data_IF_483210426726
#
_entry.id   IF_483210426726
#
_cell.length_a   1.000
_cell.length_b   1.000
_cell.length_c   1.000
_cell.angle_alpha   90.00
_cell.angle_beta   90.00
_cell.angle_gamma   90.00
#
_symmetry.space_group_name_H-M   'P 1'
#
loop_
_entity.id
_entity.type
_entity.pdbx_description
1 polymer ?
#
# COMPACT_ATOMS: atom_id res chain seq x y z
N UNK A 1 5.46 -20.17 -3.97
CA UNK A 1 4.74 -21.00 -2.59
C UNK A 1 4.36 -19.82 -1.41
N UNK A 2 4.09 -19.61 -0.36
CA UNK A 2 3.63 -18.65 0.66
C UNK A 2 2.73 -19.80 1.80
N UNK A 3 3.42 -19.93 2.68
CA UNK A 3 2.77 -20.63 4.27
C UNK A 3 2.97 -19.66 5.07
N UNK A 4 1.92 -20.41 6.03
CA UNK A 4 2.04 -19.73 7.25
C UNK A 4 1.18 -21.27 7.97
N UNK A 5 2.14 -21.45 9.60
CA UNK A 5 1.99 -22.32 10.05
C UNK A 5 0.95 -23.65 9.75
N UNK A 6 1.91 -24.25 8.68
CA UNK A 6 1.70 -25.28 7.80
C UNK A 6 0.54 -25.13 6.73
N UNK A 7 0.30 -24.56 6.71
CA UNK A 7 -1.23 -23.62 5.92
C UNK A 7 -0.79 -23.24 4.85
N UNK A 8 -0.71 -23.76 3.21
CA UNK A 8 -0.18 -22.90 1.96
C UNK A 8 -1.69 -22.04 1.84
N UNK A 9 -1.29 -20.61 1.67
CA UNK A 9 -1.34 -19.25 1.53
C UNK A 9 -1.68 -18.57 0.14
N UNK A 10 -0.84 -19.03 -0.48
CA UNK A 10 -0.53 -18.86 -2.02
C UNK A 10 0.43 -19.76 -2.90
N UNK A 11 -0.06 -20.90 -3.72
CA UNK A 11 0.52 -21.40 -4.62
C UNK A 11 0.86 -20.78 -5.72
N UNK A 12 2.11 -21.71 -6.31
CA UNK A 12 2.46 -21.45 -7.72
C UNK A 12 2.54 -19.97 -8.27
N UNK A 13 2.59 -18.77 -7.81
CA UNK A 13 1.86 -17.13 -8.23
C UNK A 13 3.14 -17.05 -8.81
N UNK A 14 2.38 -16.31 -10.02
CA UNK A 14 3.30 -15.59 -10.87
C UNK A 14 3.06 -14.46 -11.41
N UNK A 15 3.57 -13.37 -11.36
CA UNK A 15 2.76 -11.99 -11.77
C UNK A 15 4.36 -11.16 -12.43
N UNK A 16 3.19 -10.11 -12.88
CA UNK A 16 4.52 -8.61 -13.29
C UNK A 16 3.58 -8.06 -13.15
N UNK A 17 4.19 -6.61 -12.44
CA UNK A 17 3.43 -5.02 -12.84
C UNK A 17 4.62 -4.46 -13.69
N UNK A 18 3.63 -3.70 -14.25
CA UNK A 18 4.30 -3.15 -15.84
C UNK A 18 3.82 -1.60 -15.57
N UNK A 19 4.32 -0.38 -16.09
CA UNK A 19 3.77 0.93 -16.56
C UNK A 19 2.58 0.92 -16.30
N UNK A 20 1.89 1.22 -16.02
CA UNK A 20 0.86 2.26 -15.91
C UNK A 20 -0.73 1.14 -14.88
N UNK A 21 0.04 -0.28 -15.12
CA UNK A 21 -1.08 -1.31 -13.57
C UNK A 21 -1.62 -0.58 -12.60
N UNK A 22 -2.49 -0.56 -12.89
CA UNK A 22 -3.25 -0.60 -11.57
C UNK A 22 -3.98 -1.71 -10.49
N UNK A 23 -2.80 -2.71 -10.05
CA UNK A 23 -3.78 -4.08 -9.79
C UNK A 23 -4.41 -3.80 -8.18
N UNK A 24 -5.43 -4.63 -8.57
CA UNK A 24 -6.09 -4.60 -7.58
C UNK A 24 -5.99 -6.05 -6.71
N UNK A 25 -5.56 -6.92 -5.38
CA UNK A 25 -5.71 -8.00 -5.11
C UNK A 25 -6.65 -7.86 -4.12
N UNK A 26 -7.81 -8.98 -4.45
CA UNK A 26 -9.10 -9.11 -3.56
C UNK A 26 -9.33 -10.56 -3.35
N UNK A 27 -10.10 -11.14 -2.35
CA UNK A 27 -10.46 -12.35 -1.76
C UNK A 27 -10.88 -12.11 -0.37
N UNK A 28 -10.94 -12.95 -0.05
CA UNK A 28 -11.80 -13.15 1.48
C UNK A 28 -10.10 -13.38 2.30
N UNK A 29 -11.02 -12.57 3.67
CA UNK A 29 -10.23 -12.72 4.66
C UNK A 29 -9.58 -13.24 5.49
N UNK A 30 -8.56 -13.19 5.54
CA UNK A 30 -6.86 -14.47 6.28
C UNK A 30 -6.64 -14.87 4.51
N UNK A 31 -6.71 -14.84 3.60
CA UNK A 31 -5.74 -15.10 2.68
C UNK A 31 -4.91 -15.04 2.33
N UNK A 32 -3.87 -14.33 3.22
CA UNK A 32 -2.99 -13.70 3.05
C UNK A 32 -2.42 -12.47 1.92
N UNK A 33 -3.79 -12.00 1.50
CA UNK A 33 -3.06 -10.57 1.03
C UNK A 33 -2.61 -9.58 1.62
N UNK A 34 -1.86 -8.95 2.48
CA UNK A 34 -1.67 -8.40 3.26
C UNK A 34 0.12 -9.01 3.24
N UNK A 35 0.20 -10.32 3.65
CA UNK A 35 1.23 -11.15 4.14
C UNK A 35 2.15 -10.96 2.77
N UNK A 36 1.66 -11.39 1.74
CA UNK A 36 1.69 -11.21 0.13
C UNK A 36 2.29 -10.04 -0.51
N UNK A 37 1.52 -8.41 0.14
CA UNK A 37 1.86 -7.01 0.15
C UNK A 37 3.49 -6.82 1.05
N UNK A 38 3.37 -7.31 2.11
CA UNK A 38 4.82 -7.41 3.29
C UNK A 38 6.14 -8.22 2.18
N UNK A 39 5.45 -9.30 2.10
CA UNK A 39 6.69 -10.00 1.58
C UNK A 39 7.19 -9.20 -0.03
N UNK A 40 6.43 -8.65 -0.57
CA UNK A 40 6.99 -8.20 -1.89
C UNK A 40 7.48 -7.28 -1.70
N UNK A 41 7.01 -6.32 -0.29
CA UNK A 41 7.78 -5.07 -0.31
C UNK A 41 9.36 -5.55 0.56
N UNK A 42 9.58 -5.84 1.40
CA UNK A 42 10.59 -6.28 2.23
C UNK A 42 10.14 -7.78 2.84
N UNK A 43 10.92 -8.87 2.19
CA UNK A 43 11.05 -10.23 3.44
C UNK A 43 10.86 -10.42 4.58
N UNK A 44 11.83 -9.66 5.34
CA UNK A 44 12.12 -9.43 6.52
C UNK A 44 10.97 -9.14 7.46
N UNK A 45 10.03 -8.96 6.53
CA UNK A 45 8.33 -8.77 7.72
C UNK A 45 7.83 -9.53 8.06
N UNK A 46 8.21 -10.57 6.80
CA UNK A 46 7.28 -11.65 7.28
C UNK A 46 8.33 -13.12 7.94
N UNK A 47 9.57 -12.83 7.90
CA UNK A 47 10.68 -13.72 8.57
C UNK A 47 9.75 -14.32 9.72
N UNK A 48 10.27 -15.45 10.31
CA UNK A 48 9.69 -15.96 11.27
C UNK A 48 8.36 -16.35 11.71
N UNK A 49 7.19 -15.94 10.53
CA UNK A 49 6.32 -16.92 10.87
C UNK A 49 5.78 -17.43 9.21
N UNK A 50 6.43 -16.56 8.44
CA UNK A 50 6.22 -17.45 6.85
C UNK A 50 6.73 -18.14 6.12
N UNK A 51 6.73 -18.90 5.70
CA UNK A 51 8.06 -20.10 4.80
C UNK A 51 7.61 -19.48 3.30
N UNK A 52 8.29 -19.08 2.05
CA UNK A 52 8.03 -18.89 1.14
C UNK A 52 9.57 -19.25 0.22
N UNK A 53 9.12 -19.79 -1.24
CA UNK A 53 9.74 -20.20 -2.43
C UNK A 53 9.58 -19.42 -3.21
N UNK A 54 10.53 -19.18 -4.09
CA UNK A 54 10.71 -18.23 -5.57
C UNK A 54 11.50 -17.38 -5.50
N UNK A 55 10.94 -16.47 -6.63
CA UNK A 55 11.84 -15.02 -6.77
C UNK A 55 10.88 -14.25 -7.10
N UNK A 56 11.54 -12.48 -6.51
CA UNK A 56 10.96 -11.50 -6.48
C UNK A 56 12.03 -10.64 -6.94
N UNK A 57 11.53 -10.31 -8.48
CA UNK A 57 12.16 -9.18 -9.38
C UNK A 57 11.96 -7.84 -8.85
N UNK A 58 12.67 -7.09 -7.95
CA UNK A 58 12.60 -5.82 -7.74
C UNK A 58 13.93 -4.91 -7.76
N UNK A 59 14.80 -5.42 -8.48
CA UNK A 59 16.42 -4.83 -8.29
C UNK A 59 16.42 -3.36 -8.51
N UNK A 60 16.83 -2.96 -7.57
CA UNK A 60 16.89 -1.26 -7.68
C UNK A 60 15.83 -0.60 -7.63
N UNK A 61 14.61 -0.98 -7.33
CA UNK A 61 13.18 -0.32 -7.40
C UNK A 61 13.52 0.13 -6.03
N UNK A 62 12.88 1.23 -6.07
CA UNK A 62 12.65 1.84 -4.46
C UNK A 62 10.75 1.45 -4.41
N UNK A 63 10.35 0.64 -3.25
CA UNK A 63 8.72 0.48 -3.00
C UNK A 63 8.53 1.39 -2.30
N UNK A 64 6.86 2.22 -2.60
CA UNK A 64 6.30 2.78 -1.47
C UNK A 64 5.27 1.91 -0.64
N UNK A 65 5.13 1.95 0.37
CA UNK A 65 4.55 0.75 1.01
C UNK A 65 3.89 1.49 2.14
N UNK A 66 2.50 1.30 2.00
CA UNK A 66 1.76 1.69 2.80
C UNK A 66 0.80 0.62 3.33
N UNK A 67 1.12 0.71 5.19
CA UNK A 67 0.56 -0.60 5.71
C UNK A 67 -0.82 0.05 5.93
N UNK A 68 -1.72 -0.83 6.08
CA UNK A 68 -2.67 -0.83 6.54
C UNK A 68 -3.73 0.18 7.74
N UNK A 69 -2.73 0.19 8.86
CA UNK A 69 -2.65 1.16 10.33
C UNK A 69 -1.73 1.60 10.31
N UNK A 70 -2.21 3.02 10.99
CA UNK A 70 -0.31 3.54 11.63
C UNK A 70 -0.29 2.91 12.55
N UNK A 71 1.10 1.84 13.06
CA UNK A 71 1.84 1.41 13.94
C UNK A 71 1.22 2.66 15.25
N UNK A 72 1.54 1.77 16.44
CA UNK A 72 0.82 1.64 17.34
C UNK A 72 1.81 2.51 18.40
N UNK A 73 3.54 2.59 17.90
CA UNK A 73 4.20 3.14 18.31
C UNK A 73 4.43 4.66 18.05
N UNK A 74 3.79 4.82 16.69
CA UNK A 74 3.67 6.29 16.19
C UNK A 74 2.31 7.00 16.58
N UNK A 75 1.36 6.65 17.10
CA UNK A 75 0.44 7.16 17.60
C UNK A 75 0.55 8.24 18.50
N UNK A 76 1.62 7.94 19.84
CA UNK A 76 1.82 9.41 20.55
C UNK A 76 2.50 10.08 19.40
N UNK A 77 3.65 10.02 18.98
CA UNK A 77 4.45 10.76 18.16
C UNK A 77 3.67 12.23 17.28
N UNK A 78 4.40 13.17 17.35
CA UNK A 78 3.41 14.32 16.68
C UNK A 78 3.81 14.00 14.79
N UNK A 79 3.18 14.80 14.28
CA UNK A 79 3.56 14.92 12.91
C UNK A 79 4.28 14.97 12.29
N UNK A 80 5.19 15.86 13.18
CA UNK A 80 6.94 16.32 12.52
C UNK A 80 7.65 15.18 13.03
N UNK A 81 7.52 14.39 14.36
CA UNK A 81 8.47 13.64 15.03
C UNK A 81 8.08 12.46 13.70
N UNK A 82 6.93 11.67 13.45
CA UNK A 82 6.91 10.77 12.32
C UNK A 82 7.02 11.24 11.23
N UNK A 83 7.18 12.46 10.70
CA UNK A 83 7.77 12.86 9.56
C UNK A 83 9.06 12.57 9.68
N UNK A 84 9.75 12.85 10.55
CA UNK A 84 11.28 12.92 10.75
C UNK A 84 11.82 12.07 10.76
N UNK A 85 10.78 10.51 10.90
CA UNK A 85 11.62 9.15 10.78
C UNK A 85 12.00 8.52 9.29
N UNK A 86 11.19 9.91 8.49
CA UNK A 86 11.66 9.15 6.62
C UNK A 86 12.65 10.29 6.41
N UNK A 87 13.79 9.41 5.93
CA UNK A 87 15.00 9.71 5.55
C UNK A 87 14.72 11.11 4.08
N UNK A 88 13.91 10.69 3.65
CA UNK A 88 13.44 11.01 2.52
C UNK A 88 12.62 12.66 2.74
N UNK A 89 11.90 12.75 3.60
CA UNK A 89 11.54 14.16 4.33
C UNK A 89 12.74 15.20 4.83
N UNK A 90 13.58 14.72 5.64
CA UNK A 90 14.67 15.23 5.77
C UNK A 90 15.83 15.17 5.08
N UNK A 91 15.85 14.96 3.86
CA UNK A 91 16.59 15.26 2.80
C UNK A 91 15.84 16.01 1.73
N UNK A 92 14.27 16.23 2.00
CA UNK A 92 13.59 17.07 0.91
C UNK A 92 14.11 18.71 1.35
N UNK A 93 14.26 19.48 0.62
CA UNK A 93 13.84 20.71 1.31
C UNK A 93 12.65 21.68 1.09
N UNK A 94 12.31 22.50 2.08
CA UNK A 94 11.27 22.85 2.27
C UNK A 94 10.03 23.12 1.13
N UNK A 95 10.83 23.30 0.07
CA UNK A 95 9.96 23.45 -1.75
C UNK A 95 9.51 22.39 -1.79
N UNK A 96 9.94 21.54 -2.12
CA UNK A 96 9.92 19.68 -2.65
C UNK A 96 8.98 19.50 -1.36
N UNK A 97 9.38 19.38 0.18
CA UNK A 97 7.41 18.93 0.76
C UNK A 97 6.50 19.60 0.03
N UNK A 98 6.44 21.15 0.02
CA UNK A 98 5.48 21.85 -0.50
C UNK A 98 5.11 21.58 -1.52
N UNK A 99 5.64 21.25 -2.69
CA UNK A 99 5.52 20.45 -4.06
C UNK A 99 4.31 19.40 -3.83
N UNK A 100 5.33 18.29 -2.64
CA UNK A 100 4.75 17.37 -2.71
C UNK A 100 3.26 17.65 -1.96
N UNK A 101 2.61 18.43 -1.13
CA UNK A 101 2.21 18.53 -0.61
C UNK A 101 1.14 18.86 -1.27
N UNK A 102 0.81 19.95 -2.22
CA UNK A 102 0.11 20.95 -3.36
C UNK A 102 -0.61 19.50 -4.37
N UNK A 103 0.63 19.13 -4.90
CA UNK A 103 0.24 17.83 -5.73
C UNK A 103 -1.17 16.77 -5.12
N UNK A 104 -0.50 16.32 -4.17
CA UNK A 104 -2.29 16.10 -2.94
C UNK A 104 -2.98 16.24 -2.96
N UNK A 105 -3.13 17.49 -3.08
CA UNK A 105 -3.89 19.12 -2.19
C UNK A 105 -4.24 18.71 -0.72
N UNK A 106 -2.78 18.63 -0.33
CA UNK A 106 -2.85 18.20 1.18
C UNK A 106 -2.14 20.01 1.77
N UNK A 107 -2.71 20.32 2.80
CA UNK A 107 -1.71 21.22 3.80
C UNK A 107 -0.30 21.00 4.08
N UNK A 108 -0.04 21.82 3.56
CA UNK A 108 2.11 21.16 4.03
C UNK A 108 2.41 21.63 4.97
N UNK A 109 1.86 22.19 5.82
CA UNK A 109 1.80 22.64 7.45
C UNK A 109 1.78 21.41 8.18
N UNK A 110 1.16 20.58 8.38
CA UNK A 110 0.56 19.40 9.03
C UNK A 110 1.61 18.25 8.78
N UNK A 111 2.57 18.64 7.96
CA UNK A 111 3.64 17.87 8.13
C UNK A 111 4.80 18.30 9.42
N UNK A 112 4.41 19.56 9.72
CA UNK A 112 5.12 20.31 10.77
C UNK A 112 4.57 20.33 11.99
N UNK A 113 3.21 19.64 12.12
CA UNK A 113 2.44 20.01 12.92
C UNK A 113 3.30 19.12 14.58
N UNK A 114 2.83 19.94 15.39
CA UNK A 114 2.97 18.92 16.73
C UNK A 114 1.23 18.08 17.40
N UNK A 115 0.20 18.57 16.39
CA UNK A 115 -0.31 17.00 16.70
C UNK A 115 0.15 15.70 16.63
N UNK A 116 -0.61 14.85 17.71
CA UNK A 116 -0.29 13.48 17.68
C UNK A 116 -0.66 12.63 16.12
N UNK A 117 -0.10 12.07 16.18
CA UNK A 117 -0.63 11.28 14.86
C UNK A 117 -2.12 10.18 15.44
N UNK A 118 -2.02 10.03 16.25
CA UNK A 118 -3.56 9.14 16.85
C UNK A 118 -4.82 10.06 16.70
N UNK A 119 -4.31 11.05 16.76
CA UNK A 119 -5.38 12.66 17.03
C UNK A 119 -5.70 13.00 15.33
N UNK A 120 -5.27 12.71 14.40
CA UNK A 120 -5.95 12.87 12.96
C UNK A 120 -7.05 12.01 12.86
N UNK A 121 -7.74 12.31 12.13
CA UNK A 121 -8.76 11.65 10.81
C UNK A 121 -8.20 10.74 10.24
N UNK A 122 -8.93 9.54 9.84
CA UNK A 122 -7.95 8.25 8.82
C UNK A 122 -8.32 9.10 7.99
N UNK A 123 -8.56 10.00 7.06
CA UNK A 123 -8.27 10.75 5.59
C UNK A 123 -7.08 11.60 6.18
N UNK A 124 -6.71 12.44 7.01
CA UNK A 124 -5.49 13.20 7.33
C UNK A 124 -4.65 12.23 7.59
N UNK A 125 -4.39 10.94 8.45
CA UNK A 125 -3.77 9.84 8.32
C UNK A 125 -3.42 9.58 6.61
N UNK A 126 -4.09 8.90 6.01
CA UNK A 126 -3.95 8.45 4.61
C UNK A 126 -2.98 9.70 3.70
N UNK A 127 -3.25 10.61 4.12
CA UNK A 127 -3.02 11.64 3.19
C UNK A 127 -1.45 12.40 3.71
N UNK A 128 -1.87 12.34 4.80
CA UNK A 128 0.05 12.43 5.15
C UNK A 128 0.92 11.36 5.25
N UNK A 129 0.50 10.31 4.57
CA UNK A 129 1.55 9.14 4.73
C UNK A 129 1.57 8.79 3.41
N UNK A 130 0.73 8.97 2.55
CA UNK A 130 1.12 9.00 0.90
C UNK A 130 1.78 10.07 0.63
N UNK A 131 1.43 11.07 1.23
CA UNK A 131 2.97 12.27 0.95
C UNK A 131 4.04 12.15 1.13
N UNK A 132 4.36 11.55 2.44
CA UNK A 132 5.52 10.97 2.60
C UNK A 132 6.15 10.05 1.91
N UNK A 133 5.52 9.36 1.16
CA UNK A 133 5.69 8.17 0.28
C UNK A 133 6.02 8.70 -1.12
N UNK A 134 5.22 10.02 -1.20
CA UNK A 134 5.60 10.34 -2.24
C UNK A 134 6.56 11.45 -2.74
N UNK A 135 7.66 11.53 -1.43
CA UNK A 135 9.04 12.27 -1.28
C UNK A 135 9.70 11.28 -1.25
N UNK A 136 9.87 10.30 -1.04
CA UNK A 136 10.59 9.09 -1.76
C UNK A 136 10.96 8.37 -3.38
N UNK A 137 9.77 9.52 -3.51
CA UNK A 137 10.02 9.39 -5.31
C UNK A 137 9.72 7.51 -6.13
N UNK A 138 8.78 6.81 -5.70
CA UNK A 138 8.81 4.91 -5.47
C UNK A 138 8.60 4.89 -7.16
N UNK A 139 9.30 4.05 -7.32
CA UNK A 139 8.99 3.15 -8.78
C UNK A 139 8.14 2.41 -8.71
N UNK A 140 7.15 1.85 -7.60
CA UNK A 140 6.01 1.53 -7.08
C UNK A 140 5.19 1.55 -6.40
N UNK A 141 3.93 1.76 -5.90
CA UNK A 141 3.01 1.82 -4.80
C UNK A 141 2.63 0.71 -4.59
N UNK A 142 2.59 0.19 -2.94
CA UNK A 142 2.26 -0.88 -2.70
C UNK A 142 1.10 -0.54 -1.36
N UNK A 143 -0.14 -0.63 -1.54
CA UNK A 143 -0.55 -0.21 -0.90
C UNK A 143 -2.05 -1.06 -0.34
N UNK A 144 -1.74 -1.19 1.39
CA UNK A 144 -2.50 -2.26 2.21
C UNK A 144 -3.86 -1.50 2.72
N UNK A 145 -5.06 -2.53 2.01
CA UNK A 145 -6.38 -1.55 2.53
C UNK A 145 -6.51 0.08 2.74
N UNK A 146 -5.68 0.71 1.84
CA UNK A 146 -6.07 2.75 2.06
C UNK A 146 -7.17 3.45 2.28
N UNK A 147 -8.06 2.53 1.75
CA UNK A 147 -9.79 3.16 2.00
C UNK A 147 -10.33 2.71 3.27
N UNK A 148 -9.73 1.68 3.93
CA UNK A 148 -10.41 2.20 4.91
C UNK A 148 -10.76 3.23 6.34
N UNK A 149 -11.93 3.37 6.67
CA UNK A 149 -12.31 4.35 7.62
C UNK A 149 -12.35 5.93 6.80
N UNK A 150 -12.47 5.83 5.45
CA UNK A 150 -12.34 6.97 4.66
C UNK A 150 -13.77 7.28 4.66
N UNK A 151 -13.75 8.56 4.51
CA UNK A 151 -15.03 9.80 4.08
C UNK A 151 -14.96 9.80 2.46
N UNK A 152 -16.29 10.24 2.13
CA UNK A 152 -16.49 10.39 0.42
C UNK A 152 -15.28 10.75 0.07
N UNK A 153 -14.96 12.18 0.42
CA UNK A 153 -14.09 12.95 0.29
C UNK A 153 -12.55 12.97 -0.05
N UNK A 154 -12.11 11.98 1.14
CA UNK A 154 -10.93 11.60 1.12
C UNK A 154 -11.03 9.91 0.39
N UNK A 155 -12.21 9.21 0.31
CA UNK A 155 -11.89 8.08 -1.30
C UNK A 155 -12.16 8.79 -2.24
N UNK A 156 -12.85 9.55 -3.07
CA UNK A 156 -12.42 10.24 -4.01
C UNK A 156 -11.08 10.88 -4.39
N UNK A 157 -10.30 11.47 -3.54
CA UNK A 157 -9.20 11.87 -3.58
C UNK A 157 -8.07 10.86 -3.90
N UNK A 158 -8.42 9.51 -2.83
CA UNK A 158 -7.33 8.54 -3.68
C UNK A 158 -7.99 7.57 -4.48
N UNK A 159 -8.95 7.56 -5.03
CA UNK A 159 -9.21 7.33 -6.55
C UNK A 159 -8.56 7.89 -7.54
N UNK A 160 -8.73 9.24 -7.34
CA UNK A 160 -7.96 10.13 -7.70
C UNK A 160 -5.91 10.07 -8.43
N UNK A 161 -6.13 9.80 -7.07
CA UNK A 161 -4.49 9.65 -6.45
C UNK A 161 -4.16 8.40 -7.35
N UNK A 162 -4.70 7.12 -7.49
CA UNK A 162 -4.17 6.47 -7.92
C UNK A 162 -4.31 5.22 -9.53
N UNK A 163 -5.69 6.42 -10.09
CA UNK A 163 -5.88 6.73 -11.30
C UNK A 163 -4.47 7.95 -12.31
N UNK A 164 -4.38 8.92 -11.51
CA UNK A 164 -3.63 10.00 -12.04
C UNK A 164 -1.98 9.57 -11.84
N UNK A 165 -1.78 8.17 -11.09
CA UNK A 165 -0.03 7.66 -10.58
C UNK A 165 0.42 7.78 -12.01
N UNK A 166 1.32 7.75 -12.56
CA UNK A 166 2.16 7.52 -13.65
C UNK A 166 2.76 6.33 -13.21
N UNK A 167 2.97 5.80 -11.53
CA UNK A 167 3.93 4.53 -11.10
C UNK A 167 2.71 3.53 -11.52
N UNK A 168 3.35 1.68 -11.41
CA UNK A 168 2.35 1.15 -11.09
C UNK A 168 1.64 1.24 -9.25
N UNK A 169 0.47 0.82 -9.62
CA UNK A 169 0.06 0.27 -7.87
C UNK A 169 -0.31 -0.88 -8.24
N UNK A 170 0.54 -1.44 -6.72
CA UNK A 170 -0.37 -2.74 -6.55
C UNK A 170 -0.96 -2.25 -4.82
N UNK A 171 -2.18 -2.84 -4.97
CA UNK A 171 -3.31 -2.33 -3.85
C UNK A 171 -4.29 -3.57 -3.01
N UNK A 172 -4.76 -3.81 -1.55
CA UNK A 172 -5.46 -4.59 -1.42
C UNK A 172 -6.84 -3.65 -0.70
N UNK A 173 -7.93 -3.92 -1.65
CA UNK A 173 -9.08 -3.28 -1.08
C UNK A 173 -10.45 -4.07 -1.49
N UNK A 174 -11.42 -3.80 -0.19
CA UNK A 174 -12.96 -4.51 -0.65
C UNK A 174 -14.09 -3.44 -0.81
N UNK A 175 -13.57 -2.33 -1.27
CA UNK A 175 -14.35 -0.47 -1.59
C UNK A 175 -14.42 -1.11 -3.03
N UNK A 176 -15.84 -1.67 -3.69
CA UNK A 176 -16.35 -2.36 -5.17
C UNK A 176 -15.71 -0.58 -5.78
N UNK A 177 -16.26 0.37 -5.01
CA UNK A 177 -16.34 1.80 -5.73
C UNK A 177 -14.97 2.10 -5.90
N UNK A 178 -13.83 1.85 -5.06
CA UNK A 178 -12.90 2.07 -5.35
C UNK A 178 -12.07 1.01 -6.25
N UNK A 179 -12.45 0.00 -6.26
CA UNK A 179 -12.11 -1.04 -7.22
C UNK A 179 -12.62 -1.15 -8.55
N UNK A 180 -13.50 -0.30 -9.06
CA UNK A 180 -14.61 0.17 -10.17
C UNK A 180 -13.67 1.14 -10.68
N UNK A 181 -13.84 2.28 -10.26
CA UNK A 181 -12.58 3.51 -10.09
C UNK A 181 -11.66 3.28 -10.82
N UNK A 182 -10.50 2.37 -10.71
CA UNK A 182 -9.20 2.38 -10.18
C UNK A 182 -8.18 1.60 -10.89
N UNK A 183 -8.73 -0.25 -10.76
CA UNK A 183 -8.10 -1.16 -10.50
C UNK A 183 -8.60 -1.52 -12.66
N UNK A 184 -6.81 -1.42 -12.88
CA UNK A 184 -7.26 -2.28 -14.84
C UNK A 184 -6.64 -3.78 -15.03
N UNK A 185 -6.03 -4.27 -13.32
CA UNK A 185 -5.86 -5.26 -13.28
C UNK A 185 -6.04 -6.05 -12.01
N UNK A 186 -6.91 -7.34 -12.04
CA UNK A 186 -7.30 -7.70 -10.30
C UNK A 186 -6.95 -9.08 -10.55
N UNK A 187 -5.99 -9.17 -9.29
CA UNK A 187 -5.04 -9.84 -8.72
C UNK A 187 -6.46 -11.80 -7.79
N UNK A 188 -6.98 -12.33 -7.93
CA UNK A 188 -7.65 -12.81 -7.16
C UNK A 188 -7.37 -14.24 -6.30
N UNK A 189 -7.17 -13.87 -5.37
CA UNK A 189 -6.70 -15.12 -4.56
C UNK A 189 -7.86 -15.98 -3.72
N UNK A 190 -8.00 -17.43 -3.92
CA UNK A 190 -9.43 -17.96 -3.67
C UNK A 190 -8.84 -18.96 -2.75
N UNK A 191 -9.14 -19.25 -1.47
CA UNK A 191 -9.11 -20.76 -1.15
C UNK A 191 -10.15 -21.57 -1.19
N UNK A 192 -9.90 -22.30 -2.30
CA UNK A 192 -10.69 -23.69 -2.10
C UNK A 192 -10.84 -24.25 -0.89
N UNK A 193 -12.31 -24.99 -0.74
CA UNK A 193 -12.63 -25.30 1.21
C UNK A 193 -12.42 -26.64 0.90
N UNK A 194 -11.57 -27.52 0.02
CA UNK A 194 -11.49 -28.72 0.26
C UNK A 194 -10.10 -29.04 -0.54
N UNK A 195 -8.89 -29.38 0.01
CA UNK A 195 -7.78 -30.40 -0.21
C UNK A 195 -7.05 -29.97 -1.54
N UNK A 196 -7.47 -29.21 -1.72
CA UNK A 196 -6.82 -28.52 -3.34
C UNK A 196 -6.02 -27.16 -2.94
N UNK A 197 -4.79 -26.95 -3.38
CA UNK A 197 -4.14 -25.66 -3.62
C UNK A 197 -4.44 -24.46 -3.67
N UNK A 198 -4.50 -23.64 -2.81
CA UNK A 198 -4.94 -21.95 -3.27
C UNK A 198 -4.48 -21.68 -4.82
N UNK A 199 -5.94 -21.24 -5.11
CA UNK A 199 -5.33 -20.85 -6.61
C UNK A 199 -5.52 -19.28 -6.72
N UNK A 200 -5.02 -18.81 -8.09
CA UNK A 200 -5.31 -17.14 -8.41
C UNK A 200 -5.36 -16.81 -9.59
N UNK A 201 -6.45 -15.75 -9.96
CA UNK A 201 -6.61 -15.52 -11.15
C UNK A 201 -6.31 -13.90 -11.64
N UNK A 202 -5.64 -13.63 -12.14
CA UNK A 202 -5.26 -12.56 -12.90
C UNK A 202 -6.04 -11.81 -14.08
N UNK A 203 -6.84 -11.14 -13.93
CA UNK A 203 -7.70 -10.30 -15.16
C UNK A 203 -7.15 -9.11 -15.23
N UNK A 204 -6.46 -8.89 -16.72
CA UNK A 204 -6.50 -7.60 -17.27
C UNK A 204 -8.14 -6.78 -17.83
N UNK A 205 -8.28 -5.50 -17.64
CA UNK A 205 -9.53 -5.13 -17.84
C UNK A 205 -8.70 -4.56 -19.57
N UNK A 206 -9.97 -4.44 -20.61
CA UNK A 206 -9.53 -3.70 -21.47
C UNK A 206 -10.39 -2.33 -21.72
#
# INVERSE_FOLDING_TARGET
>A
AMKKDLRELVGDFTFALNPGDKAAIIGEEGNGKSTLLKLIYDENLVEGYVEWSGTIQKDGMILGYLSQELPEEDRDKTAYEFCCGEEAFLDSSPKEVADAAARLRFPADLFYSDRKMGTFSGGEKVKLRMALLTLRRPDCYLLDEPSNDLDIETLEWLESFIRECPQPVLYISHDEMLLENTANVIIHLEQLRRKTLPRYTVARMG
#
